data_IF_216701384176
#
_entry.id   IF_216701384176
#
_cell.length_a   1.000
_cell.length_b   1.000
_cell.length_c   1.000
_cell.angle_alpha   90.00
_cell.angle_beta   90.00
_cell.angle_gamma   90.00
#
_symmetry.space_group_name_H-M   'P 1'
#
loop_
_entity.id
_entity.type
_entity.pdbx_description
1 polymer ?
#
# COMPACT_ATOMS: atom_id res chain seq x y z
N UNK A 1 4.05 -16.94 1.33
CA UNK A 1 5.20 -15.91 1.82
C UNK A 1 5.98 -15.51 0.81
N UNK A 2 6.17 -14.03 1.10
CA UNK A 2 7.39 -13.52 0.50
C UNK A 2 8.54 -14.20 0.55
N UNK A 3 10.05 -13.45 0.13
CA UNK A 3 11.32 -14.42 0.08
C UNK A 3 11.78 -13.16 1.32
N UNK A 4 11.38 -12.66 2.08
CA UNK A 4 11.85 -12.04 3.28
C UNK A 4 12.62 -13.02 4.23
N UNK A 5 14.09 -12.82 4.93
CA UNK A 5 15.14 -13.62 5.71
C UNK A 5 13.91 -13.69 6.72
N UNK A 6 13.11 -13.20 7.39
CA UNK A 6 12.52 -12.81 8.48
C UNK A 6 11.10 -13.86 8.30
N UNK A 7 11.31 -15.06 7.22
CA UNK A 7 9.88 -15.67 7.40
C UNK A 7 10.55 -17.16 7.85
N UNK A 8 10.28 -17.99 8.46
CA UNK A 8 10.69 -19.49 8.71
C UNK A 8 10.80 -20.15 7.49
N UNK A 9 11.81 -20.83 7.34
CA UNK A 9 12.88 -21.88 6.11
C UNK A 9 11.70 -22.98 6.14
N UNK A 10 11.03 -23.41 6.94
CA UNK A 10 10.46 -24.72 7.16
C UNK A 10 9.23 -24.56 6.69
N UNK A 11 8.51 -25.92 5.92
CA UNK A 11 7.33 -25.65 4.70
C UNK A 11 6.28 -25.48 6.29
N UNK A 12 4.93 -24.83 6.03
CA UNK A 12 4.22 -24.07 6.94
C UNK A 12 3.18 -24.83 6.69
N UNK A 13 2.31 -25.70 7.60
CA UNK A 13 1.27 -26.34 7.13
C UNK A 13 0.25 -26.38 8.55
N UNK A 14 -1.10 -26.43 8.16
CA UNK A 14 -1.93 -26.84 8.76
C UNK A 14 -2.19 -28.24 9.19
N UNK A 15 -2.27 -28.55 10.96
CA UNK A 15 -2.15 -30.08 11.35
C UNK A 15 -3.44 -30.59 10.38
N UNK A 16 -4.16 -30.24 9.69
CA UNK A 16 -5.96 -30.90 9.23
C UNK A 16 -5.19 -30.39 7.51
N UNK A 17 -3.45 -30.41 7.42
CA UNK A 17 -3.36 -30.16 5.98
C UNK A 17 -3.81 -29.57 4.89
N UNK A 18 -4.84 -28.26 5.19
CA UNK A 18 -6.12 -27.89 4.29
C UNK A 18 -5.23 -26.68 4.10
N UNK A 19 -4.25 -26.29 4.45
CA UNK A 19 -4.01 -24.60 4.76
C UNK A 19 -1.82 -24.96 4.24
N UNK A 20 -1.79 -24.42 3.44
CA UNK A 20 -0.48 -25.11 3.00
C UNK A 20 0.43 -23.27 2.90
N UNK A 21 1.63 -23.38 3.50
CA UNK A 21 2.43 -22.01 2.92
C UNK A 21 3.56 -22.30 1.69
N UNK A 22 2.99 -21.42 0.38
CA UNK A 22 3.91 -21.55 -0.80
C UNK A 22 5.32 -20.28 -0.75
N UNK A 23 6.21 -20.65 -0.60
CA UNK A 23 7.17 -19.41 -0.69
C UNK A 23 7.36 -19.61 -2.54
N UNK A 24 7.31 -17.53 -2.62
CA UNK A 24 7.82 -17.07 -3.80
C UNK A 24 9.07 -17.01 -3.90
N UNK A 25 9.42 -17.36 -5.59
CA UNK A 25 11.11 -17.16 -5.91
C UNK A 25 11.20 -15.75 -5.69
N UNK A 26 12.84 -15.43 -5.22
CA UNK A 26 13.14 -13.10 -5.53
C UNK A 26 12.31 -12.86 -6.23
N UNK A 27 12.30 -11.61 -6.20
CA UNK A 27 11.59 -10.74 -7.19
C UNK A 27 10.39 -11.16 -7.81
N UNK A 28 9.49 -12.46 -7.31
CA UNK A 28 7.72 -12.57 -8.03
C UNK A 28 7.05 -11.98 -7.26
N UNK A 29 7.50 -11.69 -5.96
CA UNK A 29 6.54 -10.89 -5.14
C UNK A 29 5.49 -10.12 -5.59
N UNK A 30 5.67 -8.73 -6.05
CA UNK A 30 4.92 -7.96 -6.84
C UNK A 30 3.87 -8.34 -7.80
N UNK A 31 4.21 -9.70 -8.34
CA UNK A 31 3.82 -9.91 -9.66
C UNK A 31 2.89 -10.95 -8.71
N UNK A 32 3.16 -11.81 -8.25
CA UNK A 32 2.42 -13.07 -7.82
C UNK A 32 1.89 -12.93 -6.37
N UNK A 33 2.00 -12.00 -5.20
CA UNK A 33 0.92 -12.03 -4.52
C UNK A 33 0.12 -10.89 -4.38
N UNK A 34 -1.08 -11.55 -4.26
CA UNK A 34 -2.64 -10.76 -4.26
C UNK A 34 -2.36 -9.68 -3.12
N UNK A 35 -2.24 -9.51 -2.34
CA UNK A 35 -1.47 -8.38 -1.45
C UNK A 35 -0.91 -7.30 -1.87
N UNK A 36 0.08 -7.83 -2.65
CA UNK A 36 0.76 -6.67 -3.81
C UNK A 36 -0.19 -5.78 -4.57
N UNK A 37 -0.76 -6.74 -5.32
CA UNK A 37 -1.67 -6.46 -6.69
C UNK A 37 -2.96 -6.21 -6.20
N UNK A 38 -3.25 -6.70 -5.00
CA UNK A 38 -4.98 -6.07 -4.61
C UNK A 38 -4.59 -5.17 -3.82
N UNK A 39 -4.54 -4.94 -2.42
CA UNK A 39 -4.78 -3.97 -1.16
C UNK A 39 -4.09 -3.00 -1.54
N UNK A 40 -2.58 -3.31 -1.41
CA UNK A 40 -1.30 -2.37 -1.49
C UNK A 40 -1.66 -1.51 -2.69
N UNK A 41 -1.66 -2.20 -4.07
CA UNK A 41 -1.42 -1.21 -5.55
C UNK A 41 -2.82 -0.34 -5.27
N UNK A 42 -4.23 -1.09 -4.82
CA UNK A 42 -5.18 0.00 -4.93
C UNK A 42 -5.41 0.76 -3.63
N UNK A 43 -4.30 0.84 -2.58
CA UNK A 43 -4.71 2.08 -1.68
C UNK A 43 -3.48 2.65 -1.85
N UNK A 44 -1.99 2.47 -2.43
CA UNK A 44 -1.05 3.70 -3.20
C UNK A 44 -2.13 4.35 -4.61
N UNK A 45 -2.51 3.89 -5.13
CA UNK A 45 -3.60 4.46 -6.40
C UNK A 45 -4.46 5.64 -5.97
N UNK A 46 -5.73 5.21 -4.98
CA UNK A 46 -6.14 5.98 -4.54
C UNK A 46 -5.67 6.75 -3.72
N UNK A 47 -4.54 6.65 -2.64
CA UNK A 47 -3.48 7.94 -1.87
C UNK A 47 -3.43 8.93 -3.17
N UNK A 48 -2.80 8.21 -4.03
CA UNK A 48 -1.95 9.35 -5.11
C UNK A 48 -3.00 10.48 -5.66
N UNK A 49 -4.15 9.79 -6.13
CA UNK A 49 -5.53 10.41 -6.96
C UNK A 49 -5.90 11.53 -5.58
N UNK A 50 -6.08 11.04 -4.44
CA UNK A 50 -6.36 12.39 -3.27
C UNK A 50 -5.42 13.33 -3.29
N UNK A 51 -4.04 13.16 -2.61
CA UNK A 51 -3.47 14.03 -2.72
C UNK A 51 -2.91 14.62 -4.16
N UNK A 52 -3.34 14.03 -5.60
CA UNK A 52 -3.02 15.12 -6.48
C UNK A 52 -4.46 16.30 -7.03
N UNK A 53 -5.07 15.64 -6.37
CA UNK A 53 -6.75 16.47 -5.87
C UNK A 53 -6.37 17.41 -4.96
N UNK A 54 -5.82 17.20 -3.96
CA UNK A 54 -5.73 18.20 -3.21
C UNK A 54 -4.59 19.29 -3.58
N UNK A 55 -3.57 18.99 -4.02
CA UNK A 55 -2.84 19.86 -4.37
C UNK A 55 -3.18 20.54 -5.58
N UNK A 56 -4.10 19.96 -6.77
CA UNK A 56 -4.23 20.78 -7.48
C UNK A 56 -5.57 22.12 -6.78
N UNK A 57 -6.44 21.67 -5.99
CA UNK A 57 -7.30 22.60 -5.41
C UNK A 57 -6.82 23.35 -4.17
N UNK A 58 -5.89 23.39 -3.99
CA UNK A 58 -4.97 23.98 -3.00
C UNK A 58 -5.08 25.54 -3.36
N UNK A 59 -4.65 25.86 -4.38
CA UNK A 59 -4.67 27.49 -5.23
C UNK A 59 -3.64 27.29 -6.31
N UNK A 60 -4.67 28.17 -7.07
CA UNK A 60 -4.36 28.60 -8.76
C UNK A 60 -3.00 28.94 -8.92
N UNK A 61 -2.21 30.10 -7.42
CA UNK A 61 -1.24 30.68 -7.42
C UNK A 61 -0.05 29.77 -6.86
N UNK A 62 -0.35 28.29 -5.93
CA UNK A 62 0.34 28.29 -4.99
C UNK A 62 1.52 26.83 -5.60
N UNK A 63 2.41 27.28 -6.20
CA UNK A 63 3.46 25.99 -6.76
C UNK A 63 3.85 24.56 -5.55
N UNK A 64 3.60 23.56 -6.06
CA UNK A 64 3.97 22.36 -5.27
C UNK A 64 4.79 22.42 -4.29
N UNK A 65 5.81 22.75 -4.55
CA UNK A 65 6.93 23.37 -3.00
C UNK A 65 6.45 24.09 -2.29
N UNK A 66 5.44 24.69 -2.32
CA UNK A 66 4.85 25.42 -0.95
C UNK A 66 3.69 24.68 -0.55
N UNK A 67 3.02 23.68 -1.39
CA UNK A 67 2.14 22.89 -0.83
C UNK A 67 2.14 21.76 0.12
N UNK A 68 3.42 21.34 -0.65
CA UNK A 68 4.47 19.81 0.51
C UNK A 68 4.80 20.69 1.80
N UNK A 69 5.75 21.71 1.52
CA UNK A 69 6.05 22.31 2.61
C UNK A 69 4.61 22.75 4.31
N UNK A 70 4.09 22.69 3.41
CA UNK A 70 2.24 22.82 4.42
C UNK A 70 1.90 21.40 4.72
N UNK A 71 1.94 20.59 3.74
CA UNK A 71 1.30 19.02 3.86
C UNK A 71 2.58 18.63 5.08
N UNK A 72 1.33 18.01 5.81
CA UNK A 72 1.29 17.69 6.94
C UNK A 72 1.40 16.19 7.50
N UNK A 73 2.31 15.56 8.07
CA UNK A 73 1.69 13.80 8.71
C UNK A 73 0.24 13.86 9.26
N UNK A 74 -0.21 14.90 10.15
CA UNK A 74 -1.59 14.70 10.37
C UNK A 74 -2.46 14.94 8.63
N UNK A 75 -1.95 15.58 7.93
CA UNK A 75 -2.78 14.98 6.41
C UNK A 75 -2.97 13.74 6.29
N UNK A 76 -1.58 13.49 6.15
CA UNK A 76 -1.04 12.21 5.61
C UNK A 76 -2.20 11.14 6.31
N UNK A 77 -2.07 11.16 7.34
CA UNK A 77 -2.94 10.05 8.18
C UNK A 77 -4.33 10.37 7.63
N UNK A 78 -4.69 11.23 7.99
CA UNK A 78 -6.00 11.55 7.06
C UNK A 78 -6.82 11.20 6.00
N UNK A 79 -5.62 11.25 4.91
CA UNK A 79 -5.43 10.63 4.01
C UNK A 79 -5.79 9.34 4.03
N UNK A 80 -5.14 8.67 4.36
CA UNK A 80 -4.66 7.12 4.30
C UNK A 80 -6.10 6.50 4.89
N UNK A 81 -6.57 7.28 6.35
CA UNK A 81 -8.14 6.83 6.71
C UNK A 81 -9.40 7.10 5.81
N UNK A 82 -9.15 7.84 4.66
CA UNK A 82 -10.18 7.96 3.75
C UNK A 82 -9.93 7.21 3.05
N UNK A 83 -8.82 7.26 2.49
CA UNK A 83 -8.62 6.04 1.38
C UNK A 83 -9.00 4.73 1.76
N UNK A 84 -8.59 4.41 3.07
CA UNK A 84 -9.18 2.98 3.51
C UNK A 84 -10.51 2.86 3.55
N UNK A 85 -11.20 3.80 4.11
CA UNK A 85 -12.83 3.77 4.50
C UNK A 85 -13.48 3.76 2.61
N UNK A 86 -12.90 3.85 2.02
CA UNK A 86 -13.54 4.46 0.31
C UNK A 86 -13.35 2.35 -0.28
N UNK A 87 -12.84 1.37 0.52
CA UNK A 87 -12.58 0.38 0.15
C UNK A 87 -13.95 -0.52 0.52
N UNK A 88 -14.37 -0.24 1.39
CA UNK A 88 -15.77 -0.83 2.06
C UNK A 88 -16.87 0.02 1.24
#
# INVERSE_FOLDING_TARGET
>A
MDNSLTHPNSQLQSDDEKIMCHFLTANTTALIQLMDQGVIESMKRRYRKQFIQQLVTFSEEINVKDFWKRYTIKDTVFNISQTWNGFT
#
